data_IF_270857728334
#
_entry.id   IF_270857728334
#
_cell.length_a   1.000
_cell.length_b   1.000
_cell.length_c   1.000
_cell.angle_alpha   90.00
_cell.angle_beta   90.00
_cell.angle_gamma   90.00
#
_symmetry.space_group_name_H-M   'P 1'
#
loop_
_entity.id
_entity.type
_entity.pdbx_description
1 polymer ?
#
# COMPACT_ATOMS: atom_id res chain seq x y z
N UNK A 1 -3.18 -2.85 28.02
CA UNK A 1 -2.53 -2.09 26.86
C UNK A 1 -1.96 -2.94 25.31
N UNK A 2 -2.84 -3.05 24.24
CA UNK A 2 -2.36 -3.85 23.31
C UNK A 2 -1.07 -3.15 22.73
N UNK A 3 -0.09 -3.65 22.59
CA UNK A 3 0.80 -2.93 21.85
C UNK A 3 0.35 -2.88 20.39
N UNK A 4 0.80 -1.47 20.04
CA UNK A 4 -0.03 -1.02 17.91
C UNK A 4 1.09 -1.81 17.61
N UNK A 5 0.70 -2.70 16.91
CA UNK A 5 1.47 -3.83 16.10
C UNK A 5 1.30 -2.71 14.73
N UNK A 6 2.72 -2.67 14.57
CA UNK A 6 2.83 -2.32 13.19
C UNK A 6 2.52 -2.72 12.07
N UNK A 7 1.42 -2.17 11.09
CA UNK A 7 0.75 -2.72 9.43
C UNK A 7 2.40 -2.50 9.00
N UNK A 8 3.07 -3.56 9.25
CA UNK A 8 4.18 -3.41 8.03
C UNK A 8 4.17 -4.72 7.36
N UNK A 9 4.20 -3.89 5.85
CA UNK A 9 4.51 -4.99 4.44
C UNK A 9 6.31 -5.14 4.29
N UNK A 10 6.27 -6.76 4.59
CA UNK A 10 7.98 -6.84 3.78
C UNK A 10 8.28 -7.76 3.07
N UNK A 11 8.94 -7.14 2.06
CA UNK A 11 9.23 -7.46 0.44
C UNK A 11 10.94 -7.96 1.20
N UNK A 12 11.22 -9.21 1.22
CA UNK A 12 12.56 -9.89 1.39
C UNK A 12 13.22 -9.89 0.09
N UNK A 13 13.12 -9.77 -1.14
CA UNK A 13 13.94 -9.74 -2.13
C UNK A 13 13.64 -8.36 -3.10
N UNK A 14 14.41 -7.22 -2.68
CA UNK A 14 14.57 -5.93 -3.68
C UNK A 14 15.78 -5.79 -4.05
N UNK A 15 15.98 -5.30 -4.95
CA UNK A 15 16.99 -4.09 -5.57
C UNK A 15 17.69 -3.50 -4.46
N UNK A 16 17.27 -3.32 -3.87
CA UNK A 16 17.97 -2.85 -2.24
C UNK A 16 18.14 -3.49 -1.24
N UNK A 17 17.49 -4.94 -1.24
CA UNK A 17 17.48 -5.85 -0.07
C UNK A 17 16.26 -6.17 0.71
N UNK A 18 16.26 -6.13 1.99
CA UNK A 18 14.59 -6.35 2.85
C UNK A 18 13.73 -5.02 2.48
N UNK A 19 12.92 -4.66 1.90
CA UNK A 19 12.28 -3.42 2.15
C UNK A 19 11.19 -3.65 2.61
N UNK A 20 10.92 -2.78 4.30
CA UNK A 20 10.02 -2.58 4.88
C UNK A 20 9.03 -1.46 4.43
N UNK A 21 7.78 -1.78 4.48
CA UNK A 21 7.05 -0.72 3.67
C UNK A 21 5.29 -0.40 4.69
N UNK A 22 4.87 0.84 5.06
CA UNK A 22 3.89 0.94 5.73
C UNK A 22 2.75 0.78 5.12
N UNK A 23 1.68 -0.09 5.00
CA UNK A 23 0.84 -0.03 4.12
C UNK A 23 -1.01 -0.11 5.27
N UNK A 24 -1.34 0.56 4.82
CA UNK A 24 -2.87 0.93 5.41
C UNK A 24 -3.83 -0.31 5.50
N UNK A 25 -4.19 -0.40 7.12
CA UNK A 25 -4.71 -1.57 7.33
C UNK A 25 -5.90 -2.47 6.23
N UNK A 26 -6.70 -1.60 5.27
CA UNK A 26 -7.46 -2.64 4.67
C UNK A 26 -6.58 -3.17 3.75
N UNK A 27 -5.59 -2.31 3.23
CA UNK A 27 -4.74 -3.37 1.92
C UNK A 27 -4.00 -4.12 2.80
N UNK A 28 -3.84 -4.52 3.92
CA UNK A 28 -3.26 -5.74 4.62
C UNK A 28 -4.17 -6.66 4.88
N UNK A 29 -5.29 -6.51 5.35
CA UNK A 29 -6.88 -7.29 5.43
C UNK A 29 -6.76 -8.33 3.98
N UNK A 30 -6.95 -7.68 3.10
CA UNK A 30 -6.87 -7.90 1.69
C UNK A 30 -5.96 -8.88 1.58
N UNK A 31 -4.55 -8.69 1.65
CA UNK A 31 -3.35 -9.53 1.60
C UNK A 31 -3.89 -10.64 2.23
N UNK A 32 -4.07 -10.44 3.34
CA UNK A 32 -4.31 -11.50 4.46
C UNK A 32 -5.15 -12.52 4.12
N UNK A 33 -5.93 -12.32 3.19
CA UNK A 33 -7.10 -12.87 2.91
C UNK A 33 -6.83 -13.75 1.60
N UNK A 34 -5.86 -13.62 0.89
CA UNK A 34 -5.53 -13.31 -0.38
C UNK A 34 -3.82 -14.63 -0.11
N UNK A 35 -3.40 -14.62 1.25
CA UNK A 35 -1.78 -14.98 1.44
C UNK A 35 -1.87 -16.75 0.94
N UNK A 36 -0.85 -17.05 -0.07
CA UNK A 36 -1.40 -18.14 -0.46
C UNK A 36 -0.39 -18.99 0.17
N UNK A 37 -1.07 -20.37 0.59
CA UNK A 37 -0.53 -21.95 0.97
C UNK A 37 0.58 -21.68 0.89
N UNK A 38 1.55 -21.87 -0.14
CA UNK A 38 2.45 -21.87 -0.18
C UNK A 38 3.58 -20.72 -0.51
N UNK A 39 4.47 -20.27 0.06
CA UNK A 39 5.31 -18.95 0.37
C UNK A 39 6.51 -18.81 -0.90
N UNK A 40 6.43 -19.59 -1.64
CA UNK A 40 7.39 -19.44 -3.17
C UNK A 40 5.88 -18.71 -4.30
N UNK A 41 5.06 -19.17 -3.85
CA UNK A 41 3.47 -18.65 -4.83
C UNK A 41 3.21 -16.97 -4.71
N UNK A 42 3.24 -16.87 -6.07
CA UNK A 42 2.79 -15.41 -6.08
C UNK A 42 1.50 -15.11 -5.24
N UNK A 43 0.92 -14.04 -4.59
CA UNK A 43 -0.09 -14.01 -3.88
C UNK A 43 -1.40 -13.27 -4.83
N UNK A 44 -0.45 -12.69 -6.01
CA UNK A 44 -2.09 -12.43 -7.15
C UNK A 44 -1.42 -13.67 -8.48
N UNK A 45 -2.04 -14.50 -8.29
CA UNK A 45 -1.88 -16.00 -9.24
C UNK A 45 -2.10 -15.21 -10.96
N UNK A 46 -1.48 -15.16 -11.79
CA UNK A 46 -1.50 -15.17 -13.36
C UNK A 46 -2.16 -16.76 -13.66
N UNK A 47 -2.38 -16.17 -15.06
CA UNK A 47 -3.03 -17.85 -15.79
C UNK A 47 -1.56 -18.34 -16.30
N UNK A 48 -0.75 -18.45 -16.22
CA UNK A 48 0.76 -18.95 -16.62
C UNK A 48 0.82 -19.46 -14.64
N UNK A 49 1.12 -20.76 -14.60
CA UNK A 49 1.50 -21.38 -12.81
C UNK A 49 2.63 -20.78 -12.76
N UNK A 50 2.41 -20.62 -11.03
CA UNK A 50 3.66 -19.82 -10.00
C UNK A 50 4.08 -18.19 -11.09
N UNK A 51 3.48 -17.83 -11.90
CA UNK A 51 3.80 -16.56 -12.41
C UNK A 51 2.92 -15.34 -12.03
N UNK A 52 2.81 -14.19 -11.15
CA UNK A 52 2.38 -13.65 -10.87
C UNK A 52 1.54 -13.00 -11.81
N UNK A 53 -0.01 -12.21 -11.90
CA UNK A 53 -0.87 -11.51 -12.74
C UNK A 53 0.26 -10.35 -13.78
N UNK A 54 -0.32 -9.99 -14.83
CA UNK A 54 0.22 -8.65 -15.35
C UNK A 54 -0.27 -7.56 -14.78
N UNK A 55 0.15 -7.29 -14.19
CA UNK A 55 -0.05 -5.59 -13.18
C UNK A 55 -0.62 -4.48 -14.31
N UNK A 56 -0.09 -4.14 -15.23
CA UNK A 56 -0.78 -2.88 -16.39
C UNK A 56 -1.84 -3.52 -16.48
N UNK A 57 -2.20 -4.53 -17.07
CA UNK A 57 -3.40 -5.07 -17.95
C UNK A 57 -4.51 -5.40 -17.14
N UNK A 58 -4.25 -5.86 -15.57
CA UNK A 58 -5.18 -5.61 -14.70
C UNK A 58 -5.84 -4.34 -14.30
N UNK A 59 -4.49 -3.38 -14.11
CA UNK A 59 -4.63 -2.42 -13.51
C UNK A 59 -5.99 -1.99 -14.54
N UNK A 60 -5.73 -1.89 -15.90
CA UNK A 60 -7.11 -1.02 -16.88
C UNK A 60 -7.94 -1.23 -16.36
N UNK A 61 -8.09 -3.14 -16.65
CA UNK A 61 -9.52 -3.65 -16.54
C UNK A 61 -10.25 -3.20 -14.86
N UNK A 62 -9.31 -2.74 -14.11
CA UNK A 62 -10.40 -2.43 -12.88
C UNK A 62 -10.65 -1.15 -12.89
N UNK A 63 -9.58 -0.62 -13.04
CA UNK A 63 -9.76 1.14 -13.35
C UNK A 63 -10.76 1.63 -14.02
N UNK A 64 -10.72 0.83 -15.26
CA UNK A 64 -12.61 1.07 -15.86
C UNK A 64 -13.46 0.92 -15.49
N UNK A 65 -13.86 0.08 -14.27
CA UNK A 65 -15.01 0.14 -13.49
C UNK A 65 -15.00 0.80 -12.26
N UNK A 66 -14.29 2.07 -12.43
CA UNK A 66 -14.38 3.36 -11.29
C UNK A 66 -13.71 4.73 -11.78
N UNK A 67 -14.13 5.17 -10.74
CA UNK A 67 -14.13 6.92 -11.48
C UNK A 67 -12.33 7.10 -11.65
N UNK A 68 -11.28 5.92 -11.78
CA UNK A 68 -9.89 5.82 -11.98
C UNK A 68 -9.81 5.39 -12.99
N UNK A 69 -10.60 5.20 -14.22
CA UNK A 69 -10.61 5.01 -15.68
C UNK A 69 -8.96 5.35 -16.39
N UNK A 70 -8.92 6.46 -16.20
CA UNK A 70 -7.82 7.48 -16.58
C UNK A 70 -6.54 7.14 -15.84
N UNK A 71 -6.44 6.95 -14.83
CA UNK A 71 -5.50 6.83 -13.76
C UNK A 71 -4.31 6.50 -13.72
N UNK A 72 -3.10 6.61 -14.19
CA UNK A 72 -2.18 5.87 -14.44
C UNK A 72 -1.77 4.99 -13.07
N UNK A 73 -1.08 3.98 -12.41
CA UNK A 73 -0.51 3.13 -11.44
C UNK A 73 0.39 4.39 -10.56
N UNK A 74 1.63 5.21 -12.04
CA UNK A 74 2.34 5.84 -11.42
C UNK A 74 2.14 7.12 -10.39
N UNK A 75 0.76 7.52 -10.98
CA UNK A 75 -0.03 9.09 -10.64
C UNK A 75 -0.61 8.29 -9.44
N UNK A 76 -0.94 7.13 -9.07
CA UNK A 76 -1.21 6.92 -7.35
C UNK A 76 -0.07 6.73 -6.55
N UNK A 77 0.73 6.57 -6.84
CA UNK A 77 2.03 6.50 -6.05
C UNK A 77 2.79 8.24 -5.89
N UNK A 78 2.40 8.70 -6.97
CA UNK A 78 2.70 10.22 -6.57
C UNK A 78 1.91 11.01 -5.69
N UNK A 79 0.30 10.83 -5.64
CA UNK A 79 -0.60 11.19 -4.85
C UNK A 79 -0.23 10.34 -3.17
N UNK A 80 -0.10 9.14 -3.43
CA UNK A 80 0.79 8.76 -1.83
C UNK A 80 2.11 9.44 -1.41
N UNK A 81 2.95 9.68 -1.90
CA UNK A 81 4.35 10.43 -2.16
C UNK A 81 3.82 12.15 -1.29
N UNK A 82 2.31 12.70 -2.10
CA UNK A 82 1.98 13.65 -1.56
C UNK A 82 1.20 14.06 -0.18
N UNK A 83 0.59 13.14 0.12
CA UNK A 83 -0.02 12.78 1.17
C UNK A 83 0.56 12.81 1.86
N UNK A 84 2.16 11.96 1.96
CA UNK A 84 2.84 11.97 3.30
C UNK A 84 3.42 13.24 3.58
N UNK A 85 3.62 13.96 2.32
CA UNK A 85 4.15 15.27 2.69
C UNK A 85 3.31 16.46 3.04
N UNK A 86 2.01 16.07 3.11
CA UNK A 86 1.04 17.04 3.15
C UNK A 86 0.43 16.94 4.34
N UNK A 87 1.04 15.42 5.33
CA UNK A 87 1.10 15.19 6.74
C UNK A 87 2.47 15.53 7.49
N UNK A 88 3.43 16.89 6.77
CA UNK A 88 4.68 16.51 7.19
C UNK A 88 5.77 16.06 7.37
N UNK A 89 5.92 14.50 6.93
CA UNK A 89 7.15 14.47 6.57
C UNK A 89 8.01 14.75 5.32
N UNK A 90 9.05 14.46 6.08
CA UNK A 90 10.37 14.47 5.14
C UNK A 90 10.85 14.26 4.39
N UNK A 91 11.28 14.74 3.14
CA UNK A 91 11.64 14.82 1.95
C UNK A 91 12.45 12.95 1.46
N UNK A 92 13.17 12.59 2.71
CA UNK A 92 14.24 12.00 2.90
C UNK A 92 12.81 9.96 3.91
N UNK A 93 11.63 11.30 4.63
CA UNK A 93 11.09 9.88 4.97
C UNK A 93 9.88 9.20 3.59
N UNK A 94 9.60 10.05 2.71
CA UNK A 94 9.39 10.29 1.59
C UNK A 94 9.61 9.25 0.85
N UNK A 95 11.06 9.51 0.18
CA UNK A 95 12.03 8.24 -0.21
C UNK A 95 11.67 6.96 0.14
N UNK A 96 11.59 6.98 1.55
CA UNK A 96 11.98 5.75 1.78
C UNK A 96 10.55 4.68 1.92
N UNK A 97 9.57 5.59 2.00
CA UNK A 97 8.37 4.97 1.41
C UNK A 97 8.01 4.25 0.26
N UNK A 98 8.14 4.88 -0.72
CA UNK A 98 8.69 4.93 -2.24
C UNK A 98 9.22 3.72 -2.27
N UNK A 99 10.24 3.31 -0.96
CA UNK A 99 11.44 2.32 -1.71
C UNK A 99 12.53 2.76 -2.34
N UNK A 100 12.54 4.28 -2.75
CA UNK A 100 14.11 4.35 -3.17
C UNK A 100 14.90 4.98 -2.31
N UNK A 101 16.17 4.13 -2.80
CA UNK A 101 17.52 3.65 -2.15
C UNK A 101 18.13 4.34 -1.12
N UNK A 102 17.29 5.37 -0.39
CA UNK A 102 18.04 6.59 0.68
C UNK A 102 17.84 5.38 2.02
N UNK A 103 17.75 4.49 2.40
CA UNK A 103 18.19 3.99 3.61
C UNK A 103 16.79 3.41 4.30
N UNK A 104 16.61 1.91 4.91
CA UNK A 104 15.27 1.65 6.12
C UNK A 104 14.46 2.81 6.44
N UNK A 105 13.42 2.65 6.21
CA UNK A 105 12.65 3.52 6.83
C UNK A 105 12.52 2.89 8.00
N UNK A 106 12.90 3.93 9.54
CA UNK A 106 12.67 3.35 10.56
C UNK A 106 11.85 3.33 11.28
N UNK A 107 11.80 2.45 11.71
CA UNK A 107 9.96 1.92 12.52
C UNK A 107 9.42 2.77 13.18
N UNK A 108 10.23 4.09 14.09
CA UNK A 108 9.22 4.97 14.09
C UNK A 108 8.53 5.66 13.44
N UNK A 109 8.61 6.40 12.25
CA UNK A 109 8.40 6.87 10.80
C UNK A 109 6.51 5.69 10.68
N UNK A 110 7.10 4.39 10.46
CA UNK A 110 6.36 3.49 10.04
C UNK A 110 4.77 3.92 10.78
N UNK A 111 5.34 3.86 12.41
CA UNK A 111 3.94 4.04 13.84
C UNK A 111 3.72 5.54 13.29
N UNK A 112 4.14 6.36 13.21
CA UNK A 112 3.42 7.81 13.08
C UNK A 112 2.59 7.95 11.45
N UNK A 113 3.32 7.10 10.51
CA UNK A 113 2.61 7.28 9.63
C UNK A 113 1.14 6.09 9.10
N UNK A 114 1.30 5.18 9.97
CA UNK A 114 0.24 4.42 9.96
C UNK A 114 -0.91 4.43 10.89
N UNK A 115 -0.83 5.50 11.84
CA UNK A 115 -1.48 6.00 12.80
C UNK A 115 -2.50 7.57 11.78
N UNK A 116 -1.01 8.32 10.91
CA UNK A 116 -1.57 9.55 10.28
C UNK A 116 -2.60 8.92 9.04
N UNK A 117 -2.18 7.50 8.44
CA UNK A 117 -2.80 7.61 7.40
C UNK A 117 -4.27 6.59 7.38
N UNK A 118 -3.96 6.01 8.58
CA UNK A 118 -5.47 5.05 9.22
C UNK A 118 -6.70 6.33 9.55
N UNK A 119 -5.94 7.08 10.15
CA UNK A 119 -7.32 7.99 11.07
C UNK A 119 -7.40 9.01 9.79
N UNK A 120 -6.96 9.50 8.79
CA UNK A 120 -7.25 9.87 7.85
C UNK A 120 -8.06 9.06 6.56
N UNK A 121 -8.46 7.86 6.73
CA UNK A 121 -8.42 6.90 6.01
C UNK A 121 -10.12 6.58 6.43
N UNK A 122 -10.16 5.84 7.95
CA UNK A 122 -11.47 5.96 8.72
C UNK A 122 -12.70 6.86 8.60
N UNK A 123 -11.97 8.29 9.05
CA UNK A 123 -12.45 9.78 8.42
C UNK A 123 -13.33 9.20 6.82
N UNK A 124 -12.27 9.09 5.77
CA UNK A 124 -13.13 9.24 4.63
C UNK A 124 -14.01 7.58 4.40
N UNK A 125 -13.96 6.26 5.39
CA UNK A 125 -14.43 5.30 5.15
C UNK A 125 -16.15 5.69 5.53
N UNK A 126 -16.10 6.62 6.89
CA UNK A 126 -17.20 7.27 7.24
C UNK A 126 -17.99 8.25 6.09
N UNK A 127 -17.47 9.04 5.45
CA UNK A 127 -17.74 9.61 4.09
C UNK A 127 -17.97 8.80 2.94
N UNK A 128 -17.90 7.64 2.72
CA UNK A 128 -18.00 6.98 1.54
C UNK A 128 -19.35 5.80 1.93
N UNK A 129 -19.53 5.65 3.56
CA UNK A 129 -20.84 4.81 3.94
C UNK A 129 -21.59 5.43 3.95
N UNK A 130 -22.14 6.88 4.40
CA UNK A 130 -22.63 7.86 3.98
C UNK A 130 -23.24 8.12 2.74
N UNK A 131 -22.41 8.10 1.70
CA UNK A 131 -22.87 8.38 0.43
C UNK A 131 -23.51 7.04 -0.45
N UNK A 132 -23.08 5.85 0.21
CA UNK A 132 -23.38 4.36 -0.49
C UNK A 132 -24.76 4.45 0.38
N UNK A 133 -25.56 4.87 1.32
CA UNK A 133 -26.93 4.85 2.21
C UNK A 133 -28.17 6.35 1.67
N UNK A 134 -27.69 7.17 0.96
CA UNK A 134 -28.41 8.45 0.01
C UNK A 134 -28.66 7.28 -1.51
#
# INVERSE_FOLDING_TARGET
MASADVIRFSLKDTKEGLSVRPVGLPALELLEQRRPDEASSPTFPGTIEGKPVGFPKHWRKIAELTPLADVAPHVLRHSYARLANDLGFTGATVAALLGHAQGSVTTRYIHEMDTAIIKHWTRSRDTCRAYSMA
#
